data_IF_038989299581
#
_entry.id   IF_038989299581
#
_cell.length_a   1.000
_cell.length_b   1.000
_cell.length_c   1.000
_cell.angle_alpha   90.00
_cell.angle_beta   90.00
_cell.angle_gamma   90.00
#
_symmetry.space_group_name_H-M   'P 1'
#
loop_
_entity.id
_entity.type
_entity.pdbx_description
1 polymer ?
#
# COMPACT_ATOMS: atom_id res chain seq x y z
N UNK A 1 -24.84 7.01 -32.22
CA UNK A 1 -23.56 6.72 -32.50
C UNK A 1 -22.63 8.28 -32.11
N UNK A 2 -22.83 9.52 -32.53
CA UNK A 2 -21.98 10.65 -32.19
C UNK A 2 -22.67 11.31 -30.58
N UNK A 3 -23.98 10.94 -30.24
CA UNK A 3 -24.56 11.86 -29.32
C UNK A 3 -23.93 10.69 -27.85
N UNK A 4 -23.57 8.97 -27.99
CA UNK A 4 -23.35 8.54 -27.42
C UNK A 4 -21.57 8.79 -27.27
N UNK A 5 -20.98 8.89 -28.12
CA UNK A 5 -19.57 9.44 -28.43
C UNK A 5 -19.40 10.86 -27.14
N UNK A 6 -20.19 11.90 -27.89
CA UNK A 6 -20.07 12.84 -26.79
C UNK A 6 -20.40 12.92 -25.41
N UNK A 7 -21.63 12.11 -24.65
CA UNK A 7 -21.75 11.48 -23.74
C UNK A 7 -20.27 11.17 -22.97
N UNK A 8 -19.63 9.60 -23.27
CA UNK A 8 -18.38 9.31 -23.05
C UNK A 8 -17.45 10.48 -22.64
N UNK A 9 -17.18 11.39 -23.75
CA UNK A 9 -16.25 12.67 -23.72
C UNK A 9 -16.50 13.21 -22.46
N UNK A 10 -17.83 13.79 -22.35
CA UNK A 10 -18.02 15.13 -21.07
C UNK A 10 -17.79 14.02 -19.50
N UNK A 11 -18.13 12.92 -19.33
CA UNK A 11 -17.75 11.85 -18.77
C UNK A 11 -16.45 12.32 -18.21
N UNK A 12 -15.97 11.83 -18.89
CA UNK A 12 -14.04 11.30 -18.98
C UNK A 12 -13.78 12.67 -18.02
N UNK A 13 -14.19 13.80 -19.14
CA UNK A 13 -13.68 15.76 -18.66
C UNK A 13 -13.85 15.56 -17.50
N UNK A 14 -15.19 15.23 -16.85
CA UNK A 14 -16.18 15.58 -15.61
C UNK A 14 -14.69 14.96 -14.80
N UNK A 15 -14.91 12.97 -14.84
CA UNK A 15 -14.03 12.60 -13.88
C UNK A 15 -12.56 13.00 -13.75
N UNK A 16 -11.72 13.43 -15.18
CA UNK A 16 -10.50 13.80 -14.77
C UNK A 16 -10.31 15.05 -14.00
N UNK A 17 -11.60 16.12 -14.23
CA UNK A 17 -11.81 17.39 -13.59
C UNK A 17 -11.88 17.10 -12.18
N UNK A 18 -12.74 16.39 -11.61
CA UNK A 18 -12.96 16.08 -10.30
C UNK A 18 -11.97 14.50 -9.81
N UNK A 19 -11.22 14.07 -10.56
CA UNK A 19 -10.05 13.49 -10.03
C UNK A 19 -8.85 14.59 -9.33
N UNK A 20 -8.84 15.38 -10.51
CA UNK A 20 -7.60 16.44 -10.02
C UNK A 20 -7.96 17.29 -8.69
N UNK A 21 -9.35 17.68 -8.83
CA UNK A 21 -9.96 18.38 -7.58
C UNK A 21 -9.63 17.12 -6.26
N UNK A 22 -10.27 16.56 -6.01
CA UNK A 22 -10.46 15.28 -5.14
C UNK A 22 -9.59 14.50 -4.69
N UNK A 23 -8.08 15.11 -5.56
CA UNK A 23 -6.93 13.80 -5.52
C UNK A 23 -6.47 14.24 -4.35
N UNK A 24 -6.26 15.14 -3.09
CA UNK A 24 -5.86 14.97 -1.67
C UNK A 24 -6.68 14.73 -1.05
N UNK A 25 -7.92 14.63 -1.38
CA UNK A 25 -9.02 13.73 -0.54
C UNK A 25 -8.95 12.29 -0.72
N UNK A 26 -9.10 12.17 -1.86
CA UNK A 26 -8.99 10.31 -2.20
C UNK A 26 -7.66 9.71 -1.25
N UNK A 27 -6.33 10.81 -1.54
CA UNK A 27 -5.13 10.12 -1.19
C UNK A 27 -5.27 10.31 0.62
N UNK A 28 -6.05 10.73 0.96
CA UNK A 28 -6.47 10.66 2.74
C UNK A 28 -7.28 9.55 2.95
N UNK A 29 -8.85 9.83 1.92
CA UNK A 29 -9.26 8.39 2.31
C UNK A 29 -9.12 6.86 2.16
N UNK A 30 -7.99 7.05 1.07
CA UNK A 30 -6.98 5.70 0.91
C UNK A 30 -5.81 5.15 1.91
N UNK A 31 -5.21 6.16 2.62
CA UNK A 31 -4.87 6.36 3.52
C UNK A 31 -5.01 5.45 4.48
N UNK A 32 -5.81 5.82 4.95
CA UNK A 32 -7.05 5.56 6.45
C UNK A 32 -7.11 4.57 6.37
N UNK A 33 -7.79 3.87 5.52
CA UNK A 33 -8.42 2.53 4.72
C UNK A 33 -6.99 1.63 4.69
N UNK A 34 -6.43 2.06 4.34
CA UNK A 34 -4.88 1.00 4.68
C UNK A 34 -4.33 1.10 5.61
N UNK A 35 -4.31 1.64 6.75
CA UNK A 35 -3.92 1.95 7.81
C UNK A 35 -5.08 0.96 8.66
N UNK A 36 -6.06 0.79 8.60
CA UNK A 36 -7.16 -0.08 8.77
C UNK A 36 -6.80 -1.70 8.68
N UNK A 37 -6.13 -2.00 7.48
CA UNK A 37 -5.97 -3.23 6.98
C UNK A 37 -4.57 -3.41 7.52
N UNK A 38 -3.68 -2.37 7.54
CA UNK A 38 -2.32 -2.93 8.31
C UNK A 38 -2.48 -3.10 9.68
N UNK A 39 -3.42 -2.09 10.61
CA UNK A 39 -3.71 -2.46 12.04
C UNK A 39 -4.02 -3.90 12.04
N UNK A 40 -4.91 -4.86 11.40
CA UNK A 40 -5.49 -6.45 11.25
C UNK A 40 -4.28 -7.13 10.50
N UNK A 41 -3.38 -6.68 9.87
CA UNK A 41 -2.20 -7.48 9.49
C UNK A 41 -1.87 -8.55 10.62
N UNK A 42 -1.93 -9.71 10.43
CA UNK A 42 -1.45 -11.12 11.00
C UNK A 42 -0.79 -12.38 10.39
N UNK A 43 -0.35 -11.60 8.91
CA UNK A 43 0.84 -12.66 8.22
C UNK A 43 0.23 -14.15 7.84
N UNK A 44 -1.54 -14.02 8.03
CA UNK A 44 -1.85 -15.51 7.92
C UNK A 44 -3.02 -15.52 7.08
N UNK A 45 -3.50 -14.26 7.52
CA UNK A 45 -4.73 -13.74 6.71
C UNK A 45 -5.24 -13.43 5.52
N UNK A 46 -6.53 -13.82 4.34
CA UNK A 46 -6.31 -13.26 3.61
C UNK A 46 -6.25 -11.75 2.49
N UNK A 47 -6.45 -10.88 4.02
CA UNK A 47 -6.14 -9.41 3.77
C UNK A 47 -4.57 -9.34 4.01
N UNK A 48 -4.13 -9.72 4.93
CA UNK A 48 -2.31 -9.76 4.88
C UNK A 48 -1.82 -9.96 3.64
N UNK A 49 -2.33 -11.43 2.77
CA UNK A 49 -1.49 -11.81 1.61
C UNK A 49 -2.29 -10.51 0.53
N UNK A 50 -2.99 -9.91 0.69
CA UNK A 50 -3.32 -8.79 -0.45
C UNK A 50 -2.06 -7.81 -0.12
N UNK A 51 -1.94 -7.40 1.25
CA UNK A 51 -0.91 -6.34 1.42
C UNK A 51 0.49 -7.08 1.11
N UNK A 52 0.87 -7.91 1.04
CA UNK A 52 2.10 -9.00 0.93
C UNK A 52 1.98 -8.55 -0.65
N UNK A 53 0.67 -8.97 -1.70
CA UNK A 53 1.20 -8.63 -2.93
C UNK A 53 1.34 -7.06 -3.53
N UNK A 54 0.57 -6.33 -2.87
CA UNK A 54 0.62 -4.77 -3.18
C UNK A 54 1.92 -4.50 -3.07
N UNK A 55 2.56 -5.17 -1.52
CA UNK A 55 4.07 -4.11 -1.39
C UNK A 55 5.14 -5.10 -2.61
N UNK A 56 4.80 -6.25 -3.41
CA UNK A 56 6.00 -6.97 -3.87
C UNK A 56 5.42 -5.96 -5.07
N UNK A 57 4.30 -6.13 -5.79
CA UNK A 57 4.30 -5.23 -7.08
C UNK A 57 4.32 -3.35 -7.24
N UNK A 58 4.03 -3.18 -5.92
CA UNK A 58 3.85 -2.19 -6.01
C UNK A 58 5.35 -0.75 -5.52
N UNK A 59 6.52 -2.18 -5.10
CA UNK A 59 7.60 -1.92 -5.00
C UNK A 59 7.36 -0.91 -3.42
N UNK A 60 6.70 -1.18 -2.64
CA UNK A 60 6.75 -0.34 -1.22
C UNK A 60 6.55 -0.98 0.19
N UNK A 61 6.77 -0.37 0.87
CA UNK A 61 6.64 -0.83 2.22
C UNK A 61 6.14 0.45 3.07
N UNK A 62 5.14 -0.41 4.04
CA UNK A 62 4.10 0.49 4.30
C UNK A 62 2.93 1.59 3.62
N UNK A 63 2.48 2.05 4.47
CA UNK A 63 1.44 3.34 3.92
C UNK A 63 2.16 4.22 3.52
N UNK A 64 3.02 4.51 4.08
CA UNK A 64 3.81 5.86 3.84
C UNK A 64 5.20 5.23 3.71
N UNK A 65 5.70 4.58 5.16
CA UNK A 65 7.41 4.68 5.01
C UNK A 65 7.27 3.04 5.88
N UNK A 66 8.44 1.86 5.68
CA UNK A 66 8.32 0.87 6.58
C UNK A 66 8.12 0.97 7.73
N UNK A 67 8.43 2.34 8.20
CA UNK A 67 8.52 2.83 9.62
C UNK A 67 6.87 2.36 10.52
N UNK A 68 6.09 2.73 9.43
CA UNK A 68 4.65 2.49 9.49
C UNK A 68 4.21 1.00 10.06
N UNK A 69 5.14 0.17 10.20
CA UNK A 69 4.85 -1.41 10.38
C UNK A 69 5.25 -1.35 12.36
N UNK A 70 6.08 -0.05 12.30
CA UNK A 70 6.70 0.23 14.04
C UNK A 70 5.43 0.02 15.15
N UNK A 71 4.21 0.44 14.47
CA UNK A 71 2.70 0.91 15.29
C UNK A 71 2.11 0.05 15.08
N UNK A 72 1.78 -1.20 14.32
CA UNK A 72 1.22 -2.68 14.20
C UNK A 72 1.23 -3.52 15.24
N UNK A 73 0.08 -3.87 15.46
CA UNK A 73 0.44 -5.08 16.81
C UNK A 73 1.04 -6.18 16.19
N UNK A 74 0.82 -6.76 14.90
CA UNK A 74 1.91 -7.52 14.80
C UNK A 74 3.27 -7.65 14.46
N UNK A 75 3.77 -6.26 14.67
CA UNK A 75 5.18 -5.99 14.49
C UNK A 75 5.66 -5.76 16.10
N UNK A 76 4.64 -5.69 17.35
CA UNK A 76 4.92 -5.69 18.50
C UNK A 76 5.22 -7.79 18.95
N UNK A 77 3.98 -8.21 18.36
CA UNK A 77 3.95 -9.60 18.47
C UNK A 77 5.31 -10.49 18.49
N UNK A 78 5.63 -10.27 17.06
CA UNK A 78 6.57 -10.73 16.43
C UNK A 78 8.39 -10.66 17.20
N UNK A 79 8.56 -9.57 17.15
CA UNK A 79 9.47 -8.90 18.27
C UNK A 79 10.80 -9.34 17.66
N UNK A 80 10.47 -9.02 16.48
CA UNK A 80 11.88 -9.63 16.23
C UNK A 80 12.73 -7.89 14.99
N UNK A 81 12.21 -7.19 15.44
CA UNK A 81 12.11 -5.83 14.75
C UNK A 81 12.39 -5.64 13.05
N UNK A 82 11.49 -6.48 12.61
CA UNK A 82 11.44 -7.10 10.92
C UNK A 82 9.72 -6.43 11.02
N UNK A 83 9.70 -5.84 9.55
CA UNK A 83 8.82 -6.12 8.38
C UNK A 83 8.31 -7.45 7.67
N UNK A 84 7.30 -7.58 7.01
CA UNK A 84 7.04 -8.54 6.28
C UNK A 84 8.06 -8.51 4.82
N UNK A 85 8.43 -9.91 4.92
CA UNK A 85 9.23 -10.49 3.59
C UNK A 85 9.29 -10.15 2.35
N UNK A 86 7.76 -9.16 2.33
CA UNK A 86 6.71 -8.91 0.54
C UNK A 86 7.50 -7.10 0.61
N UNK A 87 8.53 -6.55 1.41
CA UNK A 87 8.85 -5.09 1.83
C UNK A 87 10.43 -5.58 0.97
N UNK A 88 10.69 -6.51 0.70
CA UNK A 88 11.90 -6.63 0.35
C UNK A 88 12.09 -6.36 -1.04
N UNK A 89 13.25 -5.93 -1.31
CA UNK A 89 13.47 -5.62 -3.20
C UNK A 89 14.04 -6.84 -3.58
N UNK A 90 13.73 -7.14 -4.34
CA UNK A 90 13.23 -8.37 -5.32
C UNK A 90 15.15 -8.80 -5.36
N UNK A 91 15.97 -7.73 -5.98
CA UNK A 91 17.68 -8.01 -5.61
C UNK A 91 18.29 -8.50 -5.06
N UNK A 92 17.43 -8.59 -3.62
CA UNK A 92 18.45 -9.19 -2.48
C UNK A 92 17.71 -10.73 -2.11
N UNK A 93 18.98 -11.23 -2.47
CA UNK A 93 19.15 -12.45 -1.81
C UNK A 93 18.40 -13.15 -0.59
N UNK A 94 19.17 -12.70 0.10
CA UNK A 94 18.52 -13.04 1.48
C UNK A 94 18.26 -11.66 3.31
N UNK A 95 17.38 -10.89 2.13
CA UNK A 95 16.69 -10.31 3.15
C UNK A 95 15.91 -10.47 4.36
N UNK A 96 16.28 -10.60 5.37
CA UNK A 96 15.39 -11.03 6.36
C UNK A 96 14.68 -9.84 6.92
N UNK A 97 14.08 -8.63 6.26
CA UNK A 97 12.72 -7.59 6.29
C UNK A 97 13.20 -6.81 7.99
N UNK A 98 14.72 -7.08 8.45
CA UNK A 98 15.00 -6.35 9.83
C UNK A 98 15.69 -4.64 9.16
N UNK A 99 15.00 -4.23 10.31
CA UNK A 99 14.79 -2.74 10.54
C UNK A 99 16.45 -1.93 10.35
N UNK A 100 17.17 -3.37 10.92
CA UNK A 100 18.80 -2.52 10.76
C UNK A 100 19.47 -2.65 9.47
N UNK A 101 18.56 -3.14 8.56
CA UNK A 101 19.25 -3.43 7.16
C UNK A 101 18.19 -2.02 6.20
N UNK A 102 17.84 -1.31 6.19
CA UNK A 102 16.96 -0.46 5.63
C UNK A 102 17.34 -0.26 4.28
N UNK A 103 18.67 -0.37 3.72
CA UNK A 103 18.77 -0.88 2.03
C UNK A 103 18.25 -1.92 1.46
N UNK A 104 17.75 -2.77 1.97
CA UNK A 104 16.94 -3.89 1.60
C UNK A 104 16.04 -4.07 1.63
N UNK A 105 15.13 -2.57 2.11
CA UNK A 105 13.75 -2.17 1.74
C UNK A 105 13.22 -1.65 0.88
#
# INVERSE_FOLDING_TARGET
FLAIILVIFIAEVSAFVLGFVYREKVKTDVQGTMHSVFEKYDGKNPESTVVDYLQEQLHCCGVKNYSDWTTTQWFNSTGNNSVPLSCCRQDMKNCTGRLDQPQEL
#
